data_IF_653408340366
#
_entry.id   IF_653408340366
#
_cell.length_a   1.000
_cell.length_b   1.000
_cell.length_c   1.000
_cell.angle_alpha   90.00
_cell.angle_beta   90.00
_cell.angle_gamma   90.00
#
_symmetry.space_group_name_H-M   'P 1'
#
loop_
_entity.id
_entity.type
_entity.pdbx_description
1 polymer ?
#
# COMPACT_ATOMS: atom_id res chain seq x y z
N UNK A 1 28.50 3.43 -6.16
CA UNK A 1 27.71 2.25 -6.66
C UNK A 1 28.52 1.79 -7.75
N UNK A 2 29.22 2.06 -8.46
CA UNK A 2 30.77 1.86 -9.74
C UNK A 2 32.19 2.07 -8.34
N UNK A 3 32.04 2.54 -7.56
CA UNK A 3 33.56 2.55 -6.81
C UNK A 3 33.19 1.19 -6.42
N UNK A 4 31.93 0.41 -5.67
CA UNK A 4 31.46 -0.74 -4.54
C UNK A 4 31.47 -2.01 -5.84
N UNK A 5 31.50 -1.83 -7.34
CA UNK A 5 31.06 -2.70 -7.75
C UNK A 5 31.96 -3.32 -8.82
N UNK A 6 32.60 -1.68 -9.52
CA UNK A 6 33.89 -1.93 -10.74
C UNK A 6 34.55 -2.43 -9.83
N UNK A 7 35.26 -3.37 -10.55
CA UNK A 7 36.95 -3.76 -10.48
C UNK A 7 37.90 -3.60 -11.50
N UNK A 8 37.46 -2.72 -12.83
CA UNK A 8 38.36 -2.41 -14.17
C UNK A 8 38.12 -1.18 -13.83
N UNK A 9 38.82 -0.88 -14.18
CA UNK A 9 39.30 1.01 -14.91
C UNK A 9 38.64 0.68 -16.51
N UNK A 10 38.65 -0.47 -17.48
CA UNK A 10 37.67 -0.75 -18.59
C UNK A 10 36.07 -0.85 -18.13
N UNK A 11 35.57 -1.31 -17.35
CA UNK A 11 34.22 -1.74 -16.84
C UNK A 11 33.77 -0.57 -17.42
N UNK A 12 32.31 -0.83 -17.80
CA UNK A 12 30.91 0.11 -18.88
C UNK A 12 30.20 0.25 -17.79
N UNK A 13 29.84 1.68 -17.98
CA UNK A 13 28.48 1.77 -17.36
C UNK A 13 27.09 2.11 -18.38
N UNK A 14 25.94 1.54 -17.84
CA UNK A 14 24.81 1.49 -19.16
C UNK A 14 23.84 2.08 -18.21
N UNK A 15 23.39 3.61 -18.88
CA UNK A 15 23.05 4.41 -18.44
C UNK A 15 21.35 4.22 -19.00
N UNK A 16 20.09 3.57 -18.52
CA UNK A 16 19.19 3.64 -19.30
C UNK A 16 17.80 4.68 -18.72
N UNK A 17 17.02 5.21 -19.63
CA UNK A 17 16.18 5.95 -18.71
C UNK A 17 14.41 5.50 -18.33
N UNK A 18 14.14 5.24 -17.43
CA UNK A 18 12.97 4.91 -16.90
C UNK A 18 12.25 5.02 -18.14
N UNK A 19 11.24 3.83 -18.69
CA UNK A 19 9.90 3.65 -19.70
C UNK A 19 8.84 4.17 -19.57
N UNK A 20 9.00 4.71 -17.86
CA UNK A 20 7.53 5.50 -17.56
C UNK A 20 7.86 6.46 -17.57
N UNK A 21 6.56 6.90 -18.30
CA UNK A 21 6.44 8.56 -18.24
C UNK A 21 6.22 9.44 -17.15
N UNK A 22 6.82 10.23 -16.58
CA UNK A 22 6.72 10.82 -15.33
C UNK A 22 5.58 11.74 -15.36
N UNK A 23 4.72 12.11 -16.71
CA UNK A 23 3.36 13.08 -16.60
C UNK A 23 2.42 12.07 -16.00
N UNK A 24 2.30 10.53 -16.37
CA UNK A 24 1.86 9.57 -16.29
C UNK A 24 1.83 9.23 -14.13
N UNK A 25 2.86 10.03 -13.56
CA UNK A 25 2.87 9.73 -12.09
C UNK A 25 2.64 10.43 -11.16
N UNK A 26 1.37 10.25 -10.42
CA UNK A 26 1.15 11.54 -9.37
C UNK A 26 1.39 10.88 -8.02
N UNK A 27 2.08 11.94 -7.36
CA UNK A 27 3.18 11.40 -6.03
C UNK A 27 2.11 12.08 -5.17
N UNK A 28 1.72 11.84 -3.73
CA UNK A 28 1.53 12.40 -2.67
C UNK A 28 1.66 12.02 -1.36
N UNK A 29 1.66 13.25 -0.93
CA UNK A 29 2.16 13.13 0.44
C UNK A 29 1.41 13.58 1.46
N UNK A 30 1.28 12.64 2.72
CA UNK A 30 0.11 12.90 3.62
C UNK A 30 0.66 13.54 4.84
N UNK A 31 1.21 14.90 5.00
CA UNK A 31 1.86 15.93 6.09
C UNK A 31 1.52 15.92 7.38
N UNK A 32 0.09 15.49 7.38
CA UNK A 32 -1.34 15.93 9.04
C UNK A 32 -1.04 14.33 9.71
N UNK A 33 -0.33 12.90 8.93
CA UNK A 33 -0.20 11.94 9.67
C UNK A 33 1.01 11.46 9.89
N UNK A 34 0.82 10.97 11.08
CA UNK A 34 2.75 10.12 11.72
C UNK A 34 2.69 8.43 11.99
N UNK A 35 3.59 8.26 11.61
CA UNK A 35 3.42 6.63 12.14
C UNK A 35 4.35 6.41 13.73
N UNK A 36 4.69 7.69 14.27
CA UNK A 36 5.50 7.71 15.36
C UNK A 36 5.00 7.30 16.42
N UNK A 37 5.48 5.68 17.20
CA UNK A 37 4.26 5.69 18.14
C UNK A 37 3.66 6.20 19.51
N UNK A 38 4.29 7.18 19.58
CA UNK A 38 3.57 8.22 20.66
C UNK A 38 2.69 8.89 20.01
N UNK A 39 2.19 9.34 18.93
CA UNK A 39 1.16 9.90 17.97
C UNK A 39 0.16 8.70 17.72
N UNK A 40 0.27 7.46 17.88
CA UNK A 40 -0.76 6.45 17.55
C UNK A 40 -1.97 6.40 18.38
N UNK A 41 -3.22 6.71 18.12
CA UNK A 41 -3.98 6.89 18.84
C UNK A 41 -5.26 6.74 17.70
N UNK A 42 -6.71 6.58 17.92
CA UNK A 42 -7.86 5.97 17.16
C UNK A 42 -7.89 7.79 16.14
N UNK A 43 -8.10 8.48 16.65
CA UNK A 43 -7.93 10.19 15.50
C UNK A 43 -6.80 9.59 14.49
N UNK A 44 -5.93 9.31 14.82
CA UNK A 44 -4.60 8.99 14.06
C UNK A 44 -4.99 8.09 12.83
N UNK A 45 -5.14 7.02 13.03
CA UNK A 45 -6.32 6.13 12.65
C UNK A 45 -7.27 6.49 11.53
N UNK A 46 -8.38 7.05 12.04
CA UNK A 46 -9.20 7.08 11.63
C UNK A 46 -8.93 8.03 10.21
N UNK A 47 -8.15 9.28 10.32
CA UNK A 47 -7.13 10.10 9.85
C UNK A 47 -6.29 9.35 7.71
N UNK A 48 -5.82 8.16 8.70
CA UNK A 48 -5.10 7.18 7.66
C UNK A 48 -6.19 6.64 6.91
N UNK A 49 -7.14 6.09 7.84
CA UNK A 49 -8.64 5.71 6.89
C UNK A 49 -9.17 6.52 5.95
N UNK A 50 -9.11 7.49 6.23
CA UNK A 50 -10.02 8.46 5.41
C UNK A 50 -9.11 9.33 4.45
N UNK A 51 -7.88 9.12 4.07
CA UNK A 51 -7.24 9.31 3.20
C UNK A 51 -7.43 7.58 2.31
N UNK A 52 -7.57 6.79 2.53
CA UNK A 52 -7.56 5.37 2.00
C UNK A 52 -9.13 5.47 1.61
N UNK A 53 -9.47 5.81 2.03
CA UNK A 53 -11.23 5.77 1.29
C UNK A 53 -11.31 6.92 0.28
N UNK A 54 -10.80 8.39 0.57
CA UNK A 54 -10.92 9.30 -0.40
C UNK A 54 -10.15 8.30 -1.75
N UNK A 55 -9.03 7.88 -2.12
CA UNK A 55 -8.42 7.54 -2.80
C UNK A 55 -8.34 6.90 -3.45
N UNK A 56 -9.50 5.87 -2.78
CA UNK A 56 -10.33 4.42 -3.22
C UNK A 56 -11.68 5.42 -3.83
N UNK A 57 -12.09 6.20 -4.02
CA UNK A 57 -13.62 6.77 -3.77
C UNK A 57 -12.25 7.81 -5.19
N UNK A 58 -11.69 8.69 -5.21
CA UNK A 58 -11.38 9.21 -6.25
C UNK A 58 -11.06 8.65 -7.16
N UNK A 59 -10.67 7.89 -7.41
CA UNK A 59 -10.15 6.99 -8.78
C UNK A 59 -10.48 5.64 -8.67
N UNK A 60 -11.15 4.43 -9.42
CA UNK A 60 -11.94 3.62 -8.99
C UNK A 60 -10.25 2.58 -9.81
N UNK A 61 -9.90 1.88 -9.10
CA UNK A 61 -8.99 0.53 -9.47
C UNK A 61 -8.41 0.27 -8.36
N UNK A 62 -7.48 -0.65 -8.40
CA UNK A 62 -6.71 -1.57 -7.10
C UNK A 62 -5.06 -0.93 -6.77
N UNK A 63 -5.30 -0.70 -5.08
CA UNK A 63 -4.05 -0.39 -4.80
C UNK A 63 -3.78 -1.34 -3.89
N UNK A 64 -2.33 -1.31 -3.63
CA UNK A 64 -1.69 -1.66 -2.45
C UNK A 64 -1.72 -1.29 -1.26
N UNK A 65 -1.50 -1.08 0.20
CA UNK A 65 -1.06 -0.31 0.84
C UNK A 65 -0.62 -0.84 2.00
N UNK A 66 0.71 -0.16 1.89
CA UNK A 66 2.05 -0.58 2.92
C UNK A 66 2.12 -0.06 4.36
N UNK A 67 2.03 -0.69 5.44
CA UNK A 67 1.94 -0.83 7.32
C UNK A 67 3.36 -1.16 7.45
N UNK A 68 4.13 -0.55 8.40
CA UNK A 68 4.87 -0.74 9.22
C UNK A 68 5.09 -1.98 9.74
N UNK A 69 3.53 -2.55 10.18
CA UNK A 69 3.54 -3.97 11.31
C UNK A 69 1.78 -4.02 11.15
N UNK A 70 1.56 -5.45 11.59
CA UNK A 70 0.40 -5.90 11.27
C UNK A 70 -0.69 -5.50 12.57
N UNK A 71 -0.17 -4.92 13.59
CA UNK A 71 -0.82 -4.46 14.59
C UNK A 71 -1.59 -3.11 13.78
N UNK A 72 -0.49 -1.94 12.94
CA UNK A 72 -1.28 -1.19 13.01
C UNK A 72 -2.03 -0.94 11.74
N UNK A 73 -1.31 -1.75 10.56
CA UNK A 73 -2.51 -2.88 9.79
C UNK A 73 -4.07 -2.39 10.11
N UNK A 74 -3.74 -3.51 11.45
CA UNK A 74 -5.09 -4.02 11.90
C UNK A 74 -6.31 -2.68 12.29
N UNK A 75 -5.72 -1.31 13.11
CA UNK A 75 -5.90 -0.65 13.66
C UNK A 75 -6.51 0.50 13.05
N UNK A 76 -5.58 0.16 11.73
CA UNK A 76 -6.07 1.25 10.62
C UNK A 76 -7.33 0.63 9.78
N UNK A 77 -7.54 -0.69 9.53
CA UNK A 77 -8.35 -1.65 8.66
C UNK A 77 -9.54 -1.41 9.57
N UNK A 78 -9.86 -1.66 11.26
CA UNK A 78 -10.77 -1.57 11.59
C UNK A 78 -11.46 0.03 11.51
N UNK A 79 -10.63 1.07 11.68
CA UNK A 79 -10.49 2.37 11.34
C UNK A 79 -11.87 2.47 9.83
N UNK A 80 -10.87 2.09 8.98
CA UNK A 80 -11.49 2.23 7.95
C UNK A 80 -13.03 1.78 7.32
N UNK A 81 -13.46 0.12 7.95
CA UNK A 81 -14.77 -0.53 8.41
C UNK A 81 -15.69 0.58 9.10
N UNK A 82 -15.24 0.95 9.86
CA UNK A 82 -15.94 2.25 10.66
C UNK A 82 -16.23 3.54 9.86
N UNK A 83 -15.43 3.71 8.78
CA UNK A 83 -15.80 4.61 7.68
C UNK A 83 -16.70 4.50 7.07
N UNK A 84 -16.31 3.33 6.27
CA UNK A 84 -17.18 2.60 4.95
C UNK A 84 -18.43 2.43 5.80
N UNK A 85 -18.75 1.97 6.70
CA UNK A 85 -20.09 1.64 7.15
C UNK A 85 -20.87 2.41 6.96
N UNK A 86 -20.53 3.96 8.08
CA UNK A 86 -21.04 5.43 8.10
C UNK A 86 -21.02 5.79 6.79
N UNK A 87 -20.45 6.01 5.84
CA UNK A 87 -20.68 5.83 4.65
C UNK A 87 -21.93 5.70 3.99
N UNK A 88 -21.64 4.51 4.16
CA UNK A 88 -23.26 3.64 3.22
C UNK A 88 -24.73 4.08 3.76
N UNK A 89 -24.12 4.44 5.12
CA UNK A 89 -25.29 4.62 6.09
C UNK A 89 -25.97 6.20 5.32
N UNK A 90 -25.42 7.17 5.41
CA UNK A 90 -25.12 8.97 4.99
C UNK A 90 -25.37 8.82 4.12
N UNK A 91 -24.74 8.01 2.83
CA UNK A 91 -24.91 8.41 1.49
C UNK A 91 -25.98 7.88 0.39
N UNK A 92 -26.89 8.81 -0.24
CA UNK A 92 -27.55 8.61 -1.14
C UNK A 92 -27.51 7.70 -2.05
N UNK A 93 -27.72 6.39 -2.66
CA UNK A 93 -27.63 5.15 -3.08
C UNK A 93 -26.82 5.70 -4.64
N UNK A 94 -26.54 6.53 -4.73
CA UNK A 94 -25.87 6.93 -5.92
C UNK A 94 -24.50 7.27 -5.76
N UNK A 95 -23.87 7.41 -4.97
CA UNK A 95 -22.31 7.90 -5.15
C UNK A 95 -21.33 6.99 -4.11
N UNK A 96 -21.78 5.63 -3.53
CA UNK A 96 -20.93 4.66 -2.72
C UNK A 96 -20.98 3.24 -3.03
N UNK A 97 -20.12 3.70 -3.72
CA UNK A 97 -19.52 2.19 -3.87
C UNK A 97 -19.12 1.44 -2.93
N UNK A 98 -19.22 0.20 -2.39
CA UNK A 98 -18.40 -0.34 -1.41
C UNK A 98 -16.84 -0.81 -1.74
N UNK A 99 -15.96 -0.35 -0.86
CA UNK A 99 -14.46 -0.68 -1.15
C UNK A 99 -14.54 -2.06 -0.69
N UNK A 100 -13.68 -2.89 -1.71
CA UNK A 100 -13.47 -4.33 -1.37
C UNK A 100 -11.93 -4.40 -0.78
N UNK A 101 -11.99 -4.79 0.20
CA UNK A 101 -10.70 -4.69 1.21
C UNK A 101 -10.26 -6.29 1.07
N UNK A 102 -8.70 -6.76 0.89
CA UNK A 102 -8.18 -7.90 1.26
C UNK A 102 -6.86 -7.45 2.27
N UNK A 103 -6.70 -8.50 3.04
CA UNK A 103 -5.95 -7.96 4.26
C UNK A 103 -4.64 -9.00 4.31
N UNK A 104 -3.56 -9.15 4.20
CA UNK A 104 -2.33 -10.20 4.67
C UNK A 104 -2.54 -10.48 5.93
N UNK A 105 -2.29 -11.42 6.23
CA UNK A 105 -2.27 -12.09 7.88
C UNK A 105 -1.07 -12.31 7.88
N UNK A 106 -0.48 -12.90 9.09
CA UNK A 106 0.73 -13.10 9.97
C UNK A 106 0.67 -14.32 9.37
N UNK A 107 0.19 -15.32 9.58
CA UNK A 107 0.57 -16.74 8.62
C UNK A 107 -0.08 -17.15 7.82
N UNK A 108 -0.31 -16.28 6.36
CA UNK A 108 -0.65 -16.86 5.23
C UNK A 108 0.42 -18.28 4.81
N UNK A 109 -0.60 -18.99 4.01
CA UNK A 109 -0.30 -20.23 3.68
C UNK A 109 0.19 -19.53 1.99
N UNK A 110 0.51 -20.44 1.22
CA UNK A 110 1.29 -20.12 -0.04
C UNK A 110 -0.17 -19.95 -0.87
N UNK A 111 -1.40 -21.12 -0.67
CA UNK A 111 -2.69 -20.66 -1.27
C UNK A 111 -3.10 -19.34 -0.80
N UNK A 112 -2.90 -19.37 0.45
CA UNK A 112 -3.53 -17.92 0.74
C UNK A 112 -3.10 -16.30 0.05
N UNK A 113 -1.71 -17.17 -0.46
CA UNK A 113 -0.93 -15.86 -1.00
C UNK A 113 -1.57 -15.62 -2.23
N UNK A 114 -1.91 -16.72 -3.02
CA UNK A 114 -2.33 -17.01 -4.53
C UNK A 114 -3.35 -16.60 -4.44
N UNK A 115 -4.49 -17.07 -3.82
CA UNK A 115 -6.05 -16.51 -3.21
C UNK A 115 -5.87 -14.58 -3.34
N UNK A 116 -5.05 -14.24 -2.70
CA UNK A 116 -4.81 -12.82 -1.97
C UNK A 116 -4.66 -12.02 -3.63
N UNK A 117 -3.68 -12.86 -4.35
CA UNK A 117 -3.24 -12.07 -5.92
C UNK A 117 -4.30 -11.91 -6.34
N UNK A 118 -4.77 -13.05 -6.80
CA UNK A 118 -5.94 -13.94 -7.43
C UNK A 118 -6.84 -12.80 -7.59
N UNK A 119 -7.26 -12.18 -6.18
CA UNK A 119 -8.16 -10.74 -6.21
C UNK A 119 -8.04 -9.69 -6.95
N UNK A 120 -6.56 -8.94 -7.21
CA UNK A 120 -6.54 -8.38 -8.11
C UNK A 120 -6.36 -8.55 -9.81
N UNK A 121 -6.84 -10.07 -10.16
CA UNK A 121 -6.78 -9.87 -11.39
C UNK A 121 -8.49 -9.67 -11.70
N UNK A 122 -9.09 -9.99 -10.63
CA UNK A 122 -10.81 -10.39 -10.62
C UNK A 122 -11.62 -8.34 -11.38
N UNK A 123 -11.83 -8.70 -12.72
CA UNK A 123 -12.84 -7.82 -12.91
C UNK A 123 -13.43 -7.35 -12.03
N UNK A 124 -13.64 -5.71 -11.21
CA UNK A 124 -14.62 -5.17 -10.46
C UNK A 124 -15.45 -4.05 -10.79
N UNK A 125 -16.48 -3.65 -10.42
CA UNK A 125 -17.15 -2.49 -10.47
C UNK A 125 -16.54 -1.43 -9.63
N UNK A 126 -16.32 -1.52 -8.00
CA UNK A 126 -15.69 -1.13 -7.28
C UNK A 126 -14.09 -1.03 -6.94
N UNK A 127 -13.39 -0.16 -6.08
CA UNK A 127 -12.27 -0.13 -6.29
C UNK A 127 -11.87 -1.33 -5.11
N UNK A 128 -10.26 -1.90 -5.32
CA UNK A 128 -10.19 -2.72 -4.25
C UNK A 128 -8.42 -2.84 -3.58
N UNK A 129 -8.70 -2.64 -2.18
CA UNK A 129 -7.74 -2.41 -1.39
C UNK A 129 -7.02 -3.19 -0.60
N UNK A 130 -5.93 -3.37 -1.10
CA UNK A 130 -5.00 -4.74 -0.65
C UNK A 130 -4.03 -4.39 0.80
N UNK A 131 -4.45 -4.90 1.56
CA UNK A 131 -3.74 -3.73 3.16
C UNK A 131 -2.34 -5.00 3.19
N UNK A 132 -1.47 -4.59 3.20
CA UNK A 132 0.56 -5.48 3.01
C UNK A 132 0.84 -5.01 4.77
N UNK A 133 1.89 -5.72 4.78
CA UNK A 133 2.71 -5.14 5.52
C UNK A 133 3.94 -5.19 5.41
N UNK A 134 5.34 -4.10 5.07
CA UNK A 134 6.38 -3.63 4.88
C UNK A 134 7.46 -4.96 5.30
N UNK A 135 8.05 -5.27 3.69
CA UNK A 135 9.35 -6.64 4.30
C UNK A 135 7.89 -7.93 4.58
N UNK A 136 7.17 -7.87 4.29
CA UNK A 136 6.12 -9.46 4.07
C UNK A 136 5.99 -9.74 2.64
N UNK A 137 5.85 -10.85 3.08
CA UNK A 137 5.20 -11.27 1.37
C UNK A 137 5.11 -10.93 0.37
N UNK A 138 4.19 -9.61 0.36
CA UNK A 138 4.16 -9.15 -1.10
C UNK A 138 5.25 -8.06 -0.99
N UNK A 139 5.53 -7.81 -0.44
CA UNK A 139 6.67 -6.15 -0.93
C UNK A 139 7.33 -6.69 -2.14
N UNK A 140 8.43 -7.96 -2.23
CA UNK A 140 8.98 -8.41 -3.24
C UNK A 140 8.18 -9.77 -3.77
N UNK A 141 8.44 -9.36 -5.14
CA UNK A 141 7.97 -10.72 -6.24
C UNK A 141 6.60 -10.75 -6.56
N UNK A 142 6.11 -9.74 -6.65
CA UNK A 142 4.45 -9.79 -7.03
C UNK A 142 4.81 -8.76 -8.56
N UNK A 143 3.95 -9.02 -9.56
CA UNK A 143 4.11 -9.08 -10.70
C UNK A 143 2.25 -8.81 -11.35
N UNK A 144 1.54 -7.77 -10.80
CA UNK A 144 0.85 -6.46 -11.43
C UNK A 144 0.57 -5.91 -12.02
N UNK A 145 0.66 -6.31 -13.46
CA UNK A 145 0.63 -5.61 -14.53
C UNK A 145 -0.12 -4.81 -15.03
N UNK A 146 -0.42 -3.82 -15.59
CA UNK A 146 -1.46 -2.68 -16.48
C UNK A 146 -2.37 -2.51 -14.99
N UNK A 147 -3.91 -2.59 -15.32
CA UNK A 147 -4.64 -2.12 -14.02
C UNK A 147 -4.75 -2.89 -13.35
N UNK A 148 -3.92 -3.34 -13.00
CA UNK A 148 -4.46 -4.56 -12.05
C UNK A 148 -3.78 -3.91 -10.85
N UNK A 149 -3.05 -3.38 -10.90
CA UNK A 149 -2.47 -2.27 -9.99
C UNK A 149 -2.09 -0.64 -10.31
N UNK A 150 -3.20 0.05 -9.69
CA UNK A 150 -2.72 1.52 -10.50
C UNK A 150 -2.32 2.17 -9.16
N UNK A 151 -1.90 1.73 -8.02
CA UNK A 151 -1.34 2.70 -7.29
C UNK A 151 -0.97 1.94 -5.84
N UNK A 152 0.05 2.75 -5.19
CA UNK A 152 0.25 1.97 -3.47
C UNK A 152 0.31 3.11 -2.74
N UNK A 153 -0.23 2.78 -1.33
CA UNK A 153 0.45 3.62 -0.79
C UNK A 153 1.23 3.27 0.97
N UNK A 154 2.27 3.92 0.94
CA UNK A 154 3.51 3.83 2.17
C UNK A 154 3.23 4.51 2.79
N UNK A 155 2.52 3.59 4.34
CA UNK A 155 2.27 4.34 5.27
C UNK A 155 3.44 4.19 6.39
N UNK A 156 4.63 5.25 6.00
CA UNK A 156 5.71 5.76 7.06
C UNK A 156 6.91 5.30 6.06
N UNK A 157 7.85 5.34 7.20
CA UNK A 157 9.67 5.61 6.11
C UNK A 157 9.82 3.52 5.76
N UNK A 158 9.25 2.98 6.47
CA UNK A 158 9.47 1.20 6.68
C UNK A 158 11.30 1.28 6.78
N UNK A 159 11.62 1.85 7.47
CA UNK A 159 13.20 1.76 8.25
C UNK A 159 12.66 0.54 9.19
N UNK A 160 13.70 -0.39 9.01
CA UNK A 160 13.95 -1.72 9.76
C UNK A 160 14.07 -1.39 11.55
N UNK A 161 14.01 -1.74 12.72
CA UNK A 161 14.10 -1.56 13.88
C UNK A 161 15.82 -1.48 13.57
N UNK A 162 15.97 -0.41 14.89
CA UNK A 162 17.78 -0.80 15.10
C UNK A 162 18.02 -1.73 16.18
N UNK A 163 18.57 -2.93 15.58
CA UNK A 163 19.18 -4.12 16.79
C UNK A 163 20.66 -4.18 16.07
N UNK A 164 21.28 -4.56 17.18
CA UNK A 164 22.94 -4.59 17.32
C UNK A 164 24.01 -5.46 15.99
N UNK A 165 22.42 -5.97 15.23
CA UNK A 165 23.38 -6.53 13.91
C UNK A 165 23.64 -5.52 12.86
N UNK A 166 23.15 -3.91 13.07
CA UNK A 166 22.85 -3.05 12.39
C UNK A 166 23.51 -1.76 12.61
N UNK A 167 24.14 -1.86 13.68
CA UNK A 167 24.99 -1.19 13.91
C UNK A 167 26.72 -1.33 13.86
#
# INVERSE_FOLDING_TARGET
>A
YKKLLSTGKEDYAIYAESPFDVEHRLLMVGGDVSTKYTRRNEEMYQRYARYLWKLANGKKGNYLVFFPSYRFLEDVYEAFEKIQEKEELEAFPALGHRITCVTQSQSMSENDREEFLNTFEEERKESLLGFCVMGGIFSEGIDLTEDKLIGAVIVGTGLPQVCRERE
#
